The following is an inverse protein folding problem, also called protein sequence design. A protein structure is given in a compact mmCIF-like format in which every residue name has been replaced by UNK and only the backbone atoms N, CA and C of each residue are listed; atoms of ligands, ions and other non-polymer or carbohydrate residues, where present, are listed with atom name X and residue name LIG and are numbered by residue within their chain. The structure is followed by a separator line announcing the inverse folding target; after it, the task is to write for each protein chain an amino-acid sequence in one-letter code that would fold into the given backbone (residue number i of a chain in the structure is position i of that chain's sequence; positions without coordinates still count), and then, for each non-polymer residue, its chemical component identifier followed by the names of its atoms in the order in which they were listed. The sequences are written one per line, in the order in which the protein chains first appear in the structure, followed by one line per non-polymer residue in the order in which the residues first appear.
data_IF_405427320057
#
_entry.id   IF_405427320057
#
_cell.length_a   1.000
_cell.length_b   1.000
_cell.length_c   1.000
_cell.angle_alpha   90.00
_cell.angle_beta   90.00
_cell.angle_gamma   90.00
#
_symmetry.space_group_name_H-M   'P 1'
#
loop_
_entity.id
_entity.type
_entity.pdbx_description
1 polymer ?
#
# COMPACT_ATOMS: atom_id res chain seq x y z
N UNK A 1 5.72 -9.65 16.02
CA UNK A 1 5.38 -8.04 16.11
C UNK A 1 3.65 -8.61 16.22
N UNK A 2 3.10 -7.42 16.67
CA UNK A 2 1.74 -6.92 17.05
C UNK A 2 1.33 -7.26 15.42
N UNK A 3 -0.25 -7.28 15.04
CA UNK A 3 -0.82 -7.53 14.20
C UNK A 3 -1.63 -5.71 13.47
N UNK A 4 -0.80 -5.26 12.87
CA UNK A 4 -0.30 -4.05 13.11
C UNK A 4 -1.43 -3.24 11.53
N UNK A 5 -1.69 -4.14 11.11
CA UNK A 5 -3.07 -4.07 10.33
C UNK A 5 -4.17 -3.89 10.47
N UNK A 6 -4.55 -4.86 11.59
CA UNK A 6 -6.24 -4.79 12.15
C UNK A 6 -5.71 -3.39 13.05
N UNK A 7 -5.00 -2.77 14.15
CA UNK A 7 -4.91 -2.06 14.71
C UNK A 7 -5.08 -0.56 14.23
N UNK A 8 -4.39 -0.45 12.71
CA UNK A 8 -4.16 0.76 11.71
C UNK A 8 -5.57 0.69 11.66
N UNK A 9 -5.94 -0.14 10.89
CA UNK A 9 -7.70 -0.36 10.07
C UNK A 9 -8.27 0.60 11.26
N UNK A 10 -8.73 0.10 12.65
CA UNK A 10 -9.25 0.25 13.36
C UNK A 10 -9.46 1.89 13.72
N UNK A 11 -7.84 2.15 13.90
CA UNK A 11 -7.85 3.68 14.22
C UNK A 11 -7.96 4.62 13.03
N UNK A 12 -7.80 4.06 11.72
CA UNK A 12 -8.44 4.66 10.66
C UNK A 12 -9.63 5.23 10.73
N UNK A 13 -10.33 4.13 10.91
CA UNK A 13 -11.99 4.44 10.68
C UNK A 13 -12.44 5.07 12.05
N UNK A 14 -11.92 5.09 13.17
CA UNK A 14 -12.41 6.31 13.87
C UNK A 14 -12.00 7.59 13.90
N UNK A 15 -10.82 7.77 13.39
CA UNK A 15 -10.56 9.00 13.14
C UNK A 15 -10.94 9.64 11.63
N UNK A 16 -11.62 8.82 10.55
CA UNK A 16 -12.52 9.23 9.39
C UNK A 16 -13.10 10.39 9.32
N UNK A 17 -14.01 10.42 10.88
CA UNK A 17 -15.13 11.00 10.81
C UNK A 17 -14.79 12.31 10.98
N UNK A 18 -13.45 12.67 11.90
CA UNK A 18 -12.93 14.18 11.85
C UNK A 18 -11.98 14.19 10.72
N UNK A 19 -11.73 13.92 9.81
CA UNK A 19 -11.22 14.49 8.29
C UNK A 19 -12.08 15.65 7.23
N UNK A 20 -11.38 16.45 7.09
CA UNK A 20 -12.40 17.49 5.88
C UNK A 20 -12.83 16.58 4.70
N UNK A 21 -14.21 17.14 5.13
CA UNK A 21 -15.09 16.38 3.82
C UNK A 21 -14.89 17.14 2.36
N UNK A 22 -14.22 17.55 2.08
CA UNK A 22 -13.90 18.18 1.02
C UNK A 22 -12.31 17.05 0.66
N UNK A 23 -11.22 16.92 1.43
CA UNK A 23 -10.02 16.46 0.92
C UNK A 23 -10.64 14.55 0.79
N UNK A 24 -11.67 14.31 2.35
CA UNK A 24 -12.36 13.29 1.38
C UNK A 24 -13.03 12.73 0.27
N UNK A 25 -13.75 13.96 0.19
CA UNK A 25 -14.30 13.48 -1.19
C UNK A 25 -13.27 13.67 -2.36
N UNK A 26 -12.09 14.04 -2.47
CA UNK A 26 -11.23 14.48 -3.45
C UNK A 26 -10.55 12.64 -3.16
N UNK A 27 -10.16 12.31 -2.14
CA UNK A 27 -9.56 10.89 -2.13
C UNK A 27 -10.74 9.77 -2.77
N UNK A 28 -11.79 9.96 -2.27
CA UNK A 28 -12.93 9.26 -2.48
C UNK A 28 -13.34 9.25 -4.08
N UNK A 29 -13.11 10.33 -4.99
CA UNK A 29 -13.01 10.21 -6.27
C UNK A 29 -11.59 9.74 -7.04
N UNK A 30 -10.77 8.98 -6.49
CA UNK A 30 -9.58 8.62 -6.88
C UNK A 30 -9.95 7.00 -8.37
N UNK A 31 -11.17 6.89 -6.91
CA UNK A 31 -12.18 5.54 -8.50
C UNK A 31 -12.58 6.28 -9.35
N UNK A 32 -12.89 6.72 -9.62
CA UNK A 32 -13.31 7.86 -10.99
C UNK A 32 -12.15 8.43 -12.31
N UNK A 33 -11.08 8.57 -11.53
CA UNK A 33 -10.09 8.70 -12.42
C UNK A 33 -9.56 7.80 -13.39
N UNK A 34 -9.39 7.68 -14.83
CA UNK A 34 -8.80 6.54 -15.67
C UNK A 34 -7.75 5.87 -15.33
N UNK A 35 -7.11 6.88 -14.98
CA UNK A 35 -5.27 6.14 -14.42
C UNK A 35 -5.39 5.18 -13.74
N UNK A 36 -6.29 5.12 -12.43
CA UNK A 36 -6.54 4.63 -11.27
C UNK A 36 -7.84 3.60 -11.57
N UNK A 37 -8.49 3.03 -12.79
CA UNK A 37 -9.53 2.24 -13.19
C UNK A 37 -8.54 1.62 -13.86
N UNK A 38 -8.20 1.89 -14.97
CA UNK A 38 -6.77 1.00 -16.03
C UNK A 38 -6.15 0.28 -15.02
N UNK A 39 -5.07 0.85 -13.84
CA UNK A 39 -4.58 -0.15 -12.78
C UNK A 39 -5.32 -0.89 -11.89
N UNK A 40 -6.47 -0.67 -11.31
CA UNK A 40 -6.93 -1.46 -10.90
C UNK A 40 -7.36 -2.50 -11.14
N UNK A 41 -7.97 -2.46 -12.69
CA UNK A 41 -8.61 -3.75 -12.90
C UNK A 41 -7.92 -4.35 -14.70
N UNK A 42 -6.64 -3.41 -14.62
CA UNK A 42 -5.43 -4.44 -15.09
C UNK A 42 -5.30 -5.75 -15.02
N UNK A 43 -4.31 -6.68 -15.47
CA UNK A 43 -4.36 -8.19 -15.03
C UNK A 43 -2.58 -7.73 -15.15
N UNK A 44 -2.10 -7.05 -15.39
CA UNK A 44 -0.11 -6.43 -15.49
C UNK A 44 0.04 -5.89 -14.21
N UNK A 45 1.26 -6.69 -13.62
CA UNK A 45 2.13 -5.79 -12.27
C UNK A 45 2.28 -5.05 -12.63
N UNK A 46 1.62 -3.54 -11.75
CA UNK A 46 2.16 -2.34 -12.60
C UNK A 46 2.16 -1.63 -10.62
N UNK A 47 3.11 -0.62 -10.93
CA UNK A 47 2.73 0.70 -9.71
C UNK A 47 2.42 1.45 -9.77
N UNK A 48 1.62 2.42 -9.08
CA UNK A 48 0.69 3.55 -8.88
C UNK A 48 0.90 4.18 -7.46
N UNK A 49 1.48 6.01 -8.23
CA UNK A 49 1.77 6.47 -6.80
C UNK A 49 0.73 7.46 -6.53
N UNK A 50 -0.28 7.78 -5.55
CA UNK A 50 -1.05 8.60 -5.62
C UNK A 50 -1.27 9.40 -4.99
N UNK A 51 -0.91 11.01 -4.87
CA UNK A 51 -0.21 12.53 -4.02
C UNK A 51 -1.23 13.48 -3.89
N UNK A 52 -1.79 13.51 -3.02
CA UNK A 52 -2.89 15.02 -2.39
C UNK A 52 -2.08 15.97 -2.26
N UNK A 53 -2.44 16.98 -1.72
CA UNK A 53 -1.55 18.44 -1.57
C UNK A 53 -2.82 18.83 0.11
N UNK A 54 -2.92 17.73 0.48
CA UNK A 54 -3.79 17.82 2.15
C UNK A 54 -3.19 18.58 3.27
N UNK A 55 -4.39 19.97 3.12
CA UNK A 55 -3.35 20.78 4.48
C UNK A 55 -4.09 20.51 5.93
N UNK A 56 -3.21 18.81 5.84
CA UNK A 56 -3.14 18.26 7.35
C UNK A 56 -2.15 18.83 8.16
N UNK A 57 -3.47 19.19 9.25
CA UNK A 57 -3.24 19.71 10.37
C UNK A 57 -2.02 18.60 11.59
N UNK A 58 -1.44 18.82 11.23
CA UNK A 58 -0.60 17.50 12.26
C UNK A 58 -1.38 16.59 12.68
N UNK A 59 -1.85 16.06 11.30
CA UNK A 59 -2.90 14.79 11.61
C UNK A 59 -2.09 14.02 10.61
N UNK A 60 -1.62 12.61 11.50
CA UNK A 60 -0.55 11.03 10.57
C UNK A 60 -2.01 10.31 10.13
N UNK A 61 -3.22 10.44 9.82
CA UNK A 61 -4.26 9.51 9.49
C UNK A 61 -4.85 11.07 8.42
N UNK A 62 -5.08 10.73 6.79
CA UNK A 62 -5.63 10.88 6.06
C UNK A 62 -6.41 11.09 5.36
N UNK A 63 -6.90 11.63 4.65
CA UNK A 63 -8.30 11.16 3.33
C UNK A 63 -8.01 10.32 2.71
N UNK A 64 -6.28 9.94 2.34
CA UNK A 64 -5.94 8.84 1.39
C UNK A 64 -5.67 7.80 2.29
N UNK A 65 -5.58 7.97 3.54
CA UNK A 65 -5.61 6.87 4.25
C UNK A 65 -7.11 6.36 4.60
N UNK A 66 -7.73 7.13 5.24
CA UNK A 66 -8.97 6.33 4.90
C UNK A 66 -9.55 5.67 3.26
N UNK A 67 -9.33 6.19 2.13
CA UNK A 67 -9.00 5.55 1.08
C UNK A 67 -8.78 4.52 0.95
N UNK A 68 -7.55 4.32 1.40
CA UNK A 68 -6.61 3.17 1.33
C UNK A 68 -7.47 1.89 2.09
N UNK A 69 -7.85 2.05 3.49
CA UNK A 69 -8.56 1.35 4.12
C UNK A 69 -9.59 0.97 3.47
N UNK A 70 -10.96 1.78 2.82
CA UNK A 70 -12.03 1.23 2.42
C UNK A 70 -11.36 0.33 0.74
N UNK A 71 -10.64 0.81 0.17
CA UNK A 71 -10.24 -0.33 -0.70
C UNK A 71 -9.60 -2.00 -0.41
N UNK A 72 -8.66 -1.76 0.82
CA UNK A 72 -8.35 -3.26 1.15
C UNK A 72 -9.25 -4.09 1.44
N UNK A 73 -10.52 -2.93 2.08
CA UNK A 73 -11.79 -4.11 2.44
C UNK A 73 -12.90 -4.35 1.60
N UNK A 74 -12.39 -3.57 0.46
CA UNK A 74 -13.60 -3.70 -1.36
C UNK A 74 -12.49 -5.18 -1.73
N UNK A 75 -10.86 -4.91 -1.76
CA UNK A 75 -10.32 -6.39 -2.12
C UNK A 75 -10.62 -7.70 -1.14
N UNK A 76 -10.23 -7.51 0.04
CA UNK A 76 -11.14 -8.49 0.91
C UNK A 76 -12.58 -9.38 0.20
N UNK A 77 -13.21 -8.91 0.01
CA UNK A 77 -14.55 -9.44 -0.63
C UNK A 77 -14.38 -10.17 -1.38
N UNK A 78 -13.28 -10.23 -2.07
CA UNK A 78 -13.29 -11.37 -3.31
C UNK A 78 -12.05 -12.29 -2.68
N UNK A 79 -12.36 -13.15 -2.76
CA UNK A 79 -10.99 -14.25 -2.58
C UNK A 79 -9.96 -14.12 -4.03
N UNK A 80 -10.24 -13.77 -5.08
CA UNK A 80 -8.84 -13.63 -5.57
C UNK A 80 -7.99 -12.77 -5.39
N UNK A 81 -8.49 -11.68 -4.79
CA UNK A 81 -7.33 -11.15 -4.21
C UNK A 81 -6.72 -10.86 -2.75
N UNK A 82 -5.49 -10.72 -2.50
CA UNK A 82 -4.37 -10.65 -1.40
C UNK A 82 -3.96 -9.15 -0.82
N UNK A 83 -4.94 -8.22 -0.42
CA UNK A 83 -4.79 -6.99 0.17
C UNK A 83 -3.74 -7.29 1.17
N UNK A 84 -2.32 -6.43 1.29
CA UNK A 84 -1.70 -5.99 2.25
C UNK A 84 -1.50 -3.94 2.32
N UNK A 85 -1.59 -3.81 3.56
CA UNK A 85 -1.12 -2.74 3.40
C UNK A 85 -0.83 -2.73 4.75
N UNK A 86 -0.15 -1.16 4.37
CA UNK A 86 0.77 -0.43 5.61
C UNK A 86 0.97 1.32 5.99
N UNK A 87 0.47 1.74 7.11
CA UNK A 87 -0.26 2.81 7.16
C UNK A 87 1.22 3.46 8.13
N UNK A 88 1.94 3.95 7.10
CA UNK A 88 3.42 5.12 7.44
C UNK A 88 3.29 5.94 8.50
N UNK A 89 2.39 6.85 8.11
CA UNK A 89 1.40 7.48 9.59
C UNK A 89 1.10 6.71 11.30
N UNK A 90 0.91 5.75 11.42
CA UNK A 90 0.36 5.21 12.18
C UNK A 90 1.87 5.20 13.04
N UNK A 91 3.11 4.91 12.28
CA UNK A 91 4.30 4.39 12.83
C UNK A 91 5.52 5.48 12.76
N UNK A 92 5.45 6.41 13.54
CA UNK A 92 6.23 7.20 13.70
C UNK A 92 6.99 7.15 15.08
N UNK A 93 7.55 8.53 15.66
CA UNK A 93 8.26 8.62 17.13
C UNK A 93 7.55 7.97 17.99
N UNK A 94 8.69 7.46 18.73
CA UNK A 94 8.56 6.41 19.97
C UNK A 94 7.72 5.71 19.85
N UNK A 95 7.42 4.70 18.41
CA UNK A 95 6.85 3.83 18.10
C UNK A 95 7.89 2.38 18.01
N UNK A 96 7.88 1.09 17.89
CA UNK A 96 9.04 0.23 18.05
C UNK A 96 8.40 0.06 17.02
N UNK A 97 7.30 -0.24 16.06
CA UNK A 97 7.28 -0.68 14.54
C UNK A 97 7.45 0.46 13.58
N UNK A 98 8.55 1.28 14.17
CA UNK A 98 8.68 2.60 12.79
C UNK A 98 9.49 1.83 11.77
N UNK A 99 9.42 2.77 10.84
CA UNK A 99 10.87 2.64 9.66
C UNK A 99 10.75 1.64 8.68
N UNK A 100 11.25 1.21 7.74
CA UNK A 100 11.50 0.17 6.60
C UNK A 100 11.40 -1.21 7.04
N UNK A 101 12.32 -1.47 8.61
CA UNK A 101 11.79 -2.65 8.34
C UNK A 101 10.78 -3.47 9.26
N UNK A 102 10.35 -2.54 10.00
CA UNK A 102 9.07 -2.92 10.40
C UNK A 102 7.74 -2.58 9.74
N UNK A 103 7.91 -2.02 8.07
CA UNK A 103 6.59 -2.69 7.29
C UNK A 103 6.89 -3.48 6.46
N UNK A 104 8.27 -3.78 5.92
CA UNK A 104 8.31 -5.19 5.21
C UNK A 104 7.82 -6.22 6.11
N UNK A 105 8.45 -6.29 7.55
CA UNK A 105 8.06 -7.37 8.60
C UNK A 105 6.23 -7.46 8.29
N UNK A 106 5.81 -6.18 8.61
CA UNK A 106 4.39 -6.28 8.64
C UNK A 106 3.71 -6.95 7.29
N UNK A 107 4.14 -6.52 6.40
CA UNK A 107 3.60 -7.38 4.50
C UNK A 107 3.68 -8.54 4.40
N UNK A 108 5.23 -9.14 5.16
CA UNK A 108 5.13 -10.62 5.39
C UNK A 108 4.37 -11.44 6.70
N UNK A 109 4.02 -10.45 7.73
CA UNK A 109 3.20 -10.75 8.29
C UNK A 109 1.78 -11.12 8.07
N UNK A 110 1.41 -9.76 7.33
CA UNK A 110 0.22 -10.23 6.81
C UNK A 110 -0.30 -11.46 5.89
N UNK A 111 0.81 -11.75 4.57
CA UNK A 111 0.73 -12.78 4.24
C UNK A 111 0.17 -13.87 4.59
N UNK A 112 1.58 -14.49 5.47
CA UNK A 112 1.76 -15.32 6.02
C UNK A 112 0.16 -15.70 7.31
N UNK A 113 -0.75 -14.79 7.45
CA UNK A 113 -1.63 -14.69 8.03
C UNK A 113 -2.84 -14.76 6.97
N UNK A 114 -2.71 -14.94 6.08
CA UNK A 114 -3.48 -14.92 4.69
C UNK A 114 -3.75 -15.83 4.33
N UNK A 115 -2.26 -16.89 3.61
CA UNK A 115 -2.48 -17.88 3.28
C UNK A 115 -1.64 -19.04 4.08
N UNK A 116 -1.40 -20.34 3.59
CA UNK A 116 -1.17 -21.54 4.53
C UNK A 116 0.46 -21.46 3.52
N UNK A 117 1.64 -21.70 3.84
CA UNK A 117 2.59 -21.69 3.18
C UNK A 117 3.93 -23.18 3.91
N UNK A 118 4.36 -23.50 2.83
CA UNK A 118 5.29 -24.86 3.84
C UNK A 118 6.76 -23.61 4.07
N UNK A 119 6.81 -24.12 5.33
CA UNK A 119 8.14 -22.92 5.55
C UNK A 119 9.20 -23.77 5.61
N UNK A 120 8.86 -25.41 5.40
CA UNK A 120 10.01 -26.27 4.92
C UNK A 120 10.99 -26.50 3.95
N UNK A 121 10.23 -25.58 2.61
CA UNK A 121 10.68 -25.20 1.57
C UNK A 121 11.01 -23.68 1.48
N UNK A 122 11.64 -22.75 2.61
CA UNK A 122 12.51 -22.21 2.51
C UNK A 122 13.82 -21.70 1.94
N UNK A 123 14.49 -21.23 1.37
CA UNK A 123 15.85 -21.82 0.80
C UNK A 123 16.33 -21.81 2.00
N UNK A 124 17.86 -22.37 2.05
CA UNK A 124 18.45 -22.03 3.13
C UNK A 124 19.82 -20.38 3.37
N UNK A 125 19.57 -20.03 2.37
CA UNK A 125 20.32 -18.45 2.09
C UNK A 125 19.00 -17.34 2.78
N UNK A 126 17.88 -17.62 2.42
CA UNK A 126 16.96 -16.72 3.24
C UNK A 126 16.79 -17.14 4.22
N UNK A 127 16.65 -18.05 4.82
CA UNK A 127 16.86 -18.73 6.19
C UNK A 127 17.92 -17.97 7.12
N UNK A 128 19.76 -17.94 7.22
CA UNK A 128 20.18 -18.14 7.29
C UNK A 128 19.98 -16.50 7.50
N UNK A 129 19.93 -15.80 6.08
CA UNK A 129 19.61 -14.04 6.40
C UNK A 129 18.73 -13.40 7.54
N UNK A 130 17.88 -14.54 8.03
CA UNK A 130 16.86 -14.11 8.33
C UNK A 130 17.21 -14.15 10.31
N UNK A 131 18.49 -14.75 10.67
CA UNK A 131 19.33 -14.16 12.08
C UNK A 131 19.50 -13.49 12.67
N UNK A 132 19.74 -12.29 11.43
CA UNK A 132 20.35 -10.72 10.91
C UNK A 132 19.25 -10.21 11.46
N UNK A 133 19.91 -9.69 12.71
CA UNK A 133 19.27 -8.26 12.90
C UNK A 133 18.97 -6.82 12.07
N UNK A 134 17.47 -7.01 11.93
CA UNK A 134 17.13 -5.59 11.06
C UNK A 134 17.15 -5.66 9.91
N UNK A 135 17.79 -6.77 9.15
CA UNK A 135 18.36 -7.29 7.39
C UNK A 135 16.75 -7.08 6.86
N UNK A 136 16.64 -5.64 5.99
CA UNK A 136 16.16 -5.54 5.30
C UNK A 136 15.95 -5.99 3.78
N UNK A 137 17.39 -6.16 2.99
CA UNK A 137 17.33 -7.70 1.93
C UNK A 137 16.55 -8.74 2.24
N UNK A 138 17.20 -9.38 3.45
CA UNK A 138 16.23 -10.27 4.39
C UNK A 138 15.42 -10.57 3.37
N UNK A 139 14.65 -9.48 4.40
CA UNK A 139 12.90 -9.86 4.56
C UNK A 139 12.37 -9.91 3.03
N UNK A 140 12.67 -8.26 2.19
CA UNK A 140 12.51 -8.24 1.07
C UNK A 140 12.80 -10.05 0.40
N UNK A 141 13.51 -10.60 0.16
CA UNK A 141 13.86 -11.81 -0.40
C UNK A 141 12.58 -12.88 0.21
N UNK A 142 12.72 -13.10 1.77
CA UNK A 142 11.22 -13.61 2.23
C UNK A 142 9.63 -13.28 1.43
N UNK A 143 9.94 -12.39 1.42
CA UNK A 143 8.81 -11.60 0.89
C UNK A 143 8.49 -12.10 -0.47
N UNK A 144 9.84 -11.79 -1.58
CA UNK A 144 9.37 -12.54 -2.98
C UNK A 144 9.38 -13.54 -3.07
N UNK A 145 9.47 -14.39 -1.96
CA UNK A 145 10.24 -15.62 -2.19
C UNK A 145 8.36 -16.26 -1.81
N UNK A 146 7.70 -16.07 -0.92
CA UNK A 146 6.38 -16.18 -0.57
C UNK A 146 5.15 -15.93 -1.62
N UNK A 147 5.41 -14.73 -2.39
CA UNK A 147 4.57 -14.44 -3.19
C UNK A 147 5.08 -15.19 -4.43
N UNK A 148 5.96 -16.17 -4.90
CA UNK A 148 6.21 -17.18 -6.08
C UNK A 148 5.65 -18.35 -5.04
N UNK A 149 4.94 -18.38 -4.21
CA UNK A 149 4.58 -19.77 -3.65
C UNK A 149 3.35 -19.97 -4.16
N UNK A 150 2.49 -18.12 -4.16
CA UNK A 150 1.13 -17.90 -4.31
C UNK A 150 0.45 -18.88 -5.85
N UNK A 151 -0.84 -19.00 -5.79
CA UNK A 151 -1.44 -19.86 -7.10
C UNK A 151 -1.38 -18.21 -8.07
N UNK A 152 -1.24 -18.86 -9.22
CA UNK A 152 -1.44 -17.55 -10.81
C UNK A 152 -2.45 -16.94 -10.96
N UNK A 153 -3.80 -17.82 -10.22
CA UNK A 153 -4.97 -16.96 -10.70
C UNK A 153 -5.21 -15.84 -9.53
N UNK A 154 -4.55 -15.56 -8.45
CA UNK A 154 -4.24 -14.41 -7.22
C UNK A 154 -3.94 -13.35 -7.82
N UNK A 155 -4.30 -12.65 -7.35
CA UNK A 155 -3.83 -10.50 -7.49
C UNK A 155 -3.14 -10.32 -6.32
N UNK A 156 -2.10 -9.99 -5.89
CA UNK A 156 -1.57 -9.34 -4.67
C UNK A 156 -1.65 -8.16 -4.98
N UNK A 157 -2.61 -6.91 -4.17
CA UNK A 157 -2.53 -5.44 -3.80
C UNK A 157 -1.41 -5.14 -2.72
N UNK A 158 -0.48 -4.64 -2.83
CA UNK A 158 0.23 -3.48 -1.68
C UNK A 158 0.32 -2.26 -1.40
N UNK A 159 -0.12 -2.30 -0.46
CA UNK A 159 -0.97 -0.53 -0.25
C UNK A 159 0.15 0.23 0.63
N UNK A 160 1.39 0.72 0.89
CA UNK A 160 1.80 1.65 1.09
C UNK A 160 1.21 3.18 1.39
N UNK A 161 0.95 3.35 2.59
CA UNK A 161 -0.10 4.47 2.38
C UNK A 161 0.95 5.73 3.75
N UNK A 162 0.53 6.85 2.90
CA UNK A 162 1.57 7.68 3.95
C UNK A 162 3.12 8.03 3.89
N UNK A 163 3.44 7.87 2.66
CA UNK A 163 4.96 7.61 2.00
C UNK A 163 6.08 8.75 2.82
N UNK A 164 4.66 9.96 2.42
CA UNK A 164 5.90 11.29 2.74
C UNK A 164 6.27 11.44 4.28
N UNK A 165 5.53 10.60 5.40
CA UNK A 165 6.15 10.49 7.01
C UNK A 165 7.28 10.19 7.06
N UNK A 166 8.12 8.85 5.87
CA UNK A 166 8.96 8.60 6.08
C UNK A 166 9.83 9.01 5.03
N UNK A 167 9.72 10.65 4.30
CA UNK A 167 10.82 11.08 4.11
C UNK A 167 11.86 11.87 5.02
N UNK A 168 11.89 11.31 5.83
CA UNK A 168 12.83 12.02 6.82
C UNK A 168 13.76 11.46 7.24
N UNK A 169 14.90 12.24 7.58
CA UNK A 169 16.37 11.23 8.30
C UNK A 169 16.76 10.15 8.57
N UNK A 170 15.43 10.11 9.74
CA UNK A 170 14.97 8.40 10.58
C UNK A 170 15.13 7.65 9.86
N UNK A 171 13.85 7.99 8.26
CA UNK A 171 13.23 6.65 8.06
C UNK A 171 13.67 6.84 6.74
N UNK A 172 14.03 7.57 5.90
CA UNK A 172 14.25 7.59 4.44
C UNK A 172 14.89 6.36 4.08
N UNK A 173 16.11 6.08 4.23
CA UNK A 173 17.37 5.00 3.92
C UNK A 173 16.31 3.58 3.97
N UNK A 174 15.77 3.03 4.95
CA UNK A 174 15.56 2.10 5.14
C UNK A 174 13.83 1.72 4.47
N UNK A 175 13.36 2.54 4.36
CA UNK A 175 12.03 2.75 3.69
C UNK A 175 12.70 3.40 1.94
N UNK A 176 13.49 3.92 1.44
CA UNK A 176 13.89 3.75 0.50
C UNK A 176 14.28 2.00 0.20
N UNK A 177 14.82 1.27 0.86
CA UNK A 177 15.51 0.17 0.18
C UNK A 177 14.38 -0.80 0.13
N UNK A 178 13.50 -0.93 1.31
CA UNK A 178 12.15 -1.10 1.02
C UNK A 178 11.21 -1.40 -0.03
N UNK A 179 11.12 0.01 -0.56
CA UNK A 179 10.20 0.36 -1.43
C UNK A 179 11.28 0.06 -2.84
N UNK A 180 12.24 0.06 -3.19
CA UNK A 180 13.16 -0.24 -4.08
C UNK A 180 12.34 -1.93 -4.22
N UNK A 181 13.27 -2.88 -3.58
CA UNK A 181 12.45 -3.70 -3.39
C UNK A 181 11.42 -4.30 -3.89
N UNK A 182 10.15 -3.55 -2.92
CA UNK A 182 8.64 -4.22 -3.76
C UNK A 182 8.32 -3.30 -5.13
N UNK A 183 9.02 -2.47 -5.27
CA UNK A 183 8.71 -2.03 -6.95
C UNK A 183 10.04 -2.74 -8.04
N UNK A 184 10.80 -3.78 -7.36
CA UNK A 184 11.64 -3.95 -8.60
C UNK A 184 10.69 -5.74 -8.64
N UNK A 185 10.46 -6.36 -7.46
CA UNK A 185 9.14 -7.38 -7.60
C UNK A 185 8.06 -7.04 -8.57
N UNK A 186 7.46 -5.76 -8.93
CA UNK A 186 6.51 -5.34 -9.55
C UNK A 186 6.65 -5.73 -10.86
N UNK A 187 7.85 -4.88 -11.31
CA UNK A 187 8.17 -4.72 -12.62
C UNK A 187 9.08 -5.38 -12.95
N UNK A 188 9.78 -6.16 -12.28
CA UNK A 188 10.74 -7.15 -13.64
C UNK A 188 10.33 -8.63 -14.04
N UNK A 189 9.01 -8.52 -13.46
CA UNK A 189 7.93 -10.01 -14.74
C UNK A 189 8.52 -11.26 -14.04
N UNK A 190 9.23 -11.48 -12.61
CA UNK A 190 9.89 -12.86 -12.44
C UNK A 190 8.15 -13.32 -11.55
N UNK A 191 7.57 -12.34 -10.73
CA UNK A 191 6.47 -12.91 -9.98
C UNK A 191 5.84 -13.63 -10.66
N UNK A 192 5.06 -15.04 -10.67
CA UNK A 192 3.97 -15.78 -11.36
C UNK A 192 2.85 -15.38 -11.09
N UNK A 193 2.84 -14.22 -10.08
CA UNK A 193 1.06 -13.19 -9.65
C UNK A 193 1.28 -12.54 -10.19
N UNK A 194 0.14 -11.72 -10.87
CA UNK A 194 -0.38 -10.37 -10.37
C UNK A 194 0.36 -9.35 -9.48
N UNK A 195 1.19 -8.73 -8.99
CA UNK A 195 1.59 -7.77 -8.07
C UNK A 195 1.48 -6.20 -8.73
N UNK A 196 0.83 -6.01 -7.18
CA UNK A 196 0.31 -4.60 -7.79
C UNK A 196 0.80 -3.58 -7.13
N UNK A 197 1.28 -2.12 -6.84
CA UNK A 197 1.71 -1.68 -5.71
C UNK A 197 1.21 -0.64 -6.02
N UNK A 198 0.31 0.11 -5.15
CA UNK A 198 0.13 1.29 -4.47
C UNK A 198 0.17 2.11 -3.36
N UNK A 199 1.33 2.91 -3.43
CA UNK A 199 2.17 4.28 -2.77
C UNK A 199 0.81 5.46 -2.65
N UNK A 200 0.32 5.89 -1.54
CA UNK A 200 -0.38 6.74 -1.65
C UNK A 200 0.15 7.90 -0.61
N UNK A 201 0.04 9.38 -0.85
CA UNK A 201 0.60 10.05 0.04
C UNK A 201 -0.20 11.24 0.11
N UNK A 202 -0.19 11.80 1.17
CA UNK A 202 -0.78 13.19 1.39
C UNK A 202 -0.70 14.17 1.37
N UNK A 203 0.28 14.61 1.07
CA UNK A 203 1.34 15.43 0.20
C UNK A 203 2.21 14.99 -0.99
N UNK A 204 2.54 16.40 -1.52
CA UNK A 204 3.61 15.56 -2.75
C UNK A 204 4.89 15.16 -1.94
N UNK A 205 5.13 13.94 -2.29
CA UNK A 205 6.55 13.15 -2.15
C UNK A 205 8.04 14.37 -2.31
N UNK A 206 9.18 14.00 -2.46
CA UNK A 206 10.41 13.73 -3.03
C UNK A 206 11.38 12.93 -3.30
N UNK A 207 11.83 12.07 -2.26
CA UNK A 207 12.14 10.90 -2.95
C UNK A 207 11.35 9.78 -3.00
N UNK A 208 9.79 9.29 -3.02
CA UNK A 208 9.54 8.47 -2.85
C UNK A 208 8.77 8.79 -4.36
N UNK A 209 8.73 9.79 -5.02
CA UNK A 209 8.03 9.59 -6.31
C UNK A 209 9.26 9.44 -7.64
N UNK A 210 10.50 9.46 -7.21
CA UNK A 210 11.58 9.56 -8.45
C UNK A 210 11.13 8.33 -9.55
N UNK A 211 10.94 6.86 -8.78
CA UNK A 211 10.75 5.90 -9.44
C UNK A 211 9.32 5.85 -9.98
N UNK A 212 8.60 6.98 -9.87
CA UNK A 212 7.10 6.41 -10.40
C UNK A 212 6.99 7.91 -11.58
N UNK A 213 8.01 8.58 -11.67
CA UNK A 213 8.08 9.69 -13.25
C UNK A 213 8.67 9.03 -14.04
N UNK A 214 9.12 7.95 -14.35
CA UNK A 214 9.82 7.36 -15.65
C UNK A 214 8.65 6.97 -15.86
N UNK A 215 7.74 6.47 -15.49
CA UNK A 215 6.77 5.30 -16.43
C UNK A 215 5.28 6.24 -16.27
N UNK A 216 5.28 7.42 -15.73
CA UNK A 216 4.09 8.00 -15.74
C UNK A 216 2.64 7.16 -14.62
N UNK A 217 3.59 6.87 -13.88
CA UNK A 217 2.36 6.13 -12.44
C UNK A 217 2.78 7.19 -11.47
N UNK A 218 2.17 8.59 -11.62
CA UNK A 218 2.22 9.18 -10.94
C UNK A 218 0.44 10.28 -11.11
N UNK A 219 -0.64 9.86 -10.18
CA UNK A 219 -1.10 10.51 -10.41
C UNK A 219 -1.78 11.40 -8.75
N UNK A 220 -1.38 12.69 -9.35
CA UNK A 220 -1.49 13.75 -8.44
C UNK A 220 -3.40 14.34 -8.62
N UNK A 221 -4.01 14.01 -7.05
CA UNK A 221 -5.49 14.19 -6.87
C UNK A 221 -5.71 15.60 -6.62
N UNK A 222 -4.50 16.71 -5.94
CA UNK A 222 -5.00 18.36 -6.23
C UNK A 222 -5.39 18.80 -7.32
N UNK A 223 -4.67 18.34 -8.39
CA UNK A 223 -5.44 18.72 -9.77
C UNK A 223 -6.75 18.56 -10.30
N UNK A 224 -7.43 17.83 -9.59
CA UNK A 224 -8.98 17.02 -9.58
C UNK A 224 -9.62 18.02 -9.22
N UNK A 225 -10.91 18.74 -10.36
CA UNK A 225 -11.62 19.65 -10.05
C UNK A 225 -12.76 19.18 -9.47
N UNK A 226 -12.91 20.44 -8.11
CA UNK A 226 -13.57 20.07 -6.98
C UNK A 226 -15.22 20.45 -6.71
N UNK A 227 -15.59 20.24 -8.40
CA UNK A 227 -17.47 20.30 -7.98
C UNK A 227 -18.27 19.36 -7.87
N UNK A 228 -18.83 19.57 -7.07
CA UNK A 228 -20.47 18.72 -6.00
C UNK A 228 -19.55 17.43 -5.74
N UNK A 229 -18.52 17.16 -4.99
CA UNK A 229 -18.62 15.99 -4.37
C UNK A 229 -18.53 16.23 -3.17
N UNK A 230 -19.82 15.20 -2.71
CA UNK A 230 -20.03 14.67 -1.53
C UNK A 230 -19.29 13.45 -1.17
N UNK A 231 -18.41 13.41 0.12
CA UNK A 231 -18.12 12.29 0.25
C UNK A 231 -18.98 11.07 0.44
N UNK A 232 -18.73 9.62 0.14
CA UNK A 232 -20.23 8.58 -0.16
C UNK A 232 -19.22 7.35 -0.14
N UNK A 233 -18.64 7.05 1.12
CA UNK A 233 -18.04 5.75 1.44
C UNK A 233 -18.92 4.32 0.18
N UNK A 234 -20.15 4.72 0.51
CA UNK A 234 -21.32 3.63 -0.37
C UNK A 234 -20.82 3.60 -1.86
N UNK A 235 -20.63 4.85 -2.27
CA UNK A 235 -20.72 5.20 -3.66
C UNK A 235 -19.26 4.74 -4.36
N UNK A 236 -18.01 4.84 -3.21
CA UNK A 236 -16.52 4.15 -3.12
C UNK A 236 -16.39 2.84 -3.46
N UNK A 237 -17.06 2.17 -2.24
CA UNK A 237 -16.57 0.49 -2.53
C UNK A 237 -18.19 0.34 -3.84
N UNK A 238 -19.07 0.88 -3.95
CA UNK A 238 -19.59 0.17 -5.47
C UNK A 238 -19.02 0.17 -6.08
N UNK A 239 -18.33 1.54 -7.11
CA UNK A 239 -17.25 1.95 -8.01
C UNK A 239 -16.40 0.87 -7.64
N UNK A 240 -15.48 0.57 -7.07
CA UNK A 240 -14.81 -0.39 -6.68
C UNK A 240 -15.26 -1.51 -6.84
N UNK A 241 -16.00 -2.25 -6.22
CA UNK A 241 -16.88 -3.88 -6.71
C UNK A 241 -17.18 -3.74 -7.89
N UNK A 242 -17.61 -2.98 -8.92
CA UNK A 242 -17.69 -2.84 -10.19
C UNK A 242 -16.74 -3.15 -11.11
N UNK A 243 -15.59 -2.04 -10.72
CA UNK A 243 -14.25 -2.49 -11.16
C UNK A 243 -13.78 -4.11 -11.14
N UNK A 244 -14.09 -3.93 -9.88
CA UNK A 244 -13.47 -5.67 -9.39
C UNK A 244 -13.63 -6.62 -9.91
N UNK A 245 -15.42 -6.88 -9.75
CA UNK A 245 -16.00 -7.96 -10.47
C UNK A 245 -15.82 -8.16 -12.11
N UNK A 246 -15.32 -7.34 -12.92
CA UNK A 246 -15.49 -7.16 -13.85
C UNK A 246 -13.80 -7.58 -14.69
N UNK A 247 -13.19 -8.12 -13.92
CA UNK A 247 -11.44 -8.41 -14.40
C UNK A 247 -11.81 -9.91 -14.00
#
# INVERSE_FOLDING_TARGET
MPDLEKIDMERISERKKRLDPEQRAKAENVVQNGQFKDWVVSTASEILLIQGNFRDGNQNVSALSSFCATLTEALRADRRFIPLVFFCGSHLDDDQCAGGFSMIVSLVVQLLSQQDFNMRLLPYEVYDALDRWNDIPAFCSLFEWLLCQLPDDVTVFCLIDGAVYYEREEFVHDMSEVLAGILEMSTDGRLPVTFKVLVTSPTPTTVVRLPFEVDGSLLSIDAMPSRQWQPSELRTQRELAQGLGSS
#
